data_IF_675757575748
#
_entry.id   IF_675757575748
#
_cell.length_a   1.000
_cell.length_b   1.000
_cell.length_c   1.000
_cell.angle_alpha   90.00
_cell.angle_beta   90.00
_cell.angle_gamma   90.00
#
_symmetry.space_group_name_H-M   'P 1'
#
loop_
_entity.id
_entity.type
_entity.pdbx_description
1 polymer ?
#
# COMPACT_ATOMS: atom_id res chain seq x y z
N UNK A 1 -1.87 -22.59 -26.92
CA UNK A 1 -1.33 -22.82 -24.97
C UNK A 1 -2.64 -24.23 -24.91
N UNK A 2 -1.98 -24.84 -24.01
CA UNK A 2 -2.54 -26.12 -23.48
C UNK A 2 -3.28 -25.71 -21.90
N UNK A 3 -4.02 -26.31 -21.56
CA UNK A 3 -4.85 -25.72 -19.98
C UNK A 3 -5.12 -27.58 -19.32
N UNK A 4 -4.34 -27.36 -17.97
CA UNK A 4 -4.55 -28.31 -17.17
C UNK A 4 -5.54 -28.10 -16.26
N UNK A 5 -6.40 -28.90 -15.92
CA UNK A 5 -7.29 -28.57 -15.31
C UNK A 5 -7.31 -30.32 -14.22
N UNK A 6 -7.64 -30.28 -13.12
CA UNK A 6 -8.45 -31.21 -12.28
C UNK A 6 -9.76 -31.28 -12.82
N UNK A 7 -10.41 -32.36 -12.63
CA UNK A 7 -11.28 -32.29 -12.93
C UNK A 7 -12.59 -33.94 -12.27
N UNK A 8 -13.69 -33.76 -11.45
CA UNK A 8 -14.35 -34.85 -10.77
C UNK A 8 -14.32 -35.62 -12.13
N UNK A 9 -14.27 -37.22 -11.05
CA UNK A 9 -14.93 -37.88 -12.34
C UNK A 9 -16.45 -37.92 -12.90
N UNK A 10 -17.00 -37.26 -12.11
CA UNK A 10 -18.73 -37.53 -12.46
C UNK A 10 -18.71 -35.61 -13.01
N UNK A 11 -18.17 -35.30 -13.75
CA UNK A 11 -18.13 -34.26 -14.38
C UNK A 11 -17.16 -34.25 -15.85
N UNK A 12 -16.55 -35.24 -16.19
CA UNK A 12 -15.78 -35.88 -17.35
C UNK A 12 -16.59 -35.75 -19.05
N UNK A 13 -18.20 -36.40 -18.63
CA UNK A 13 -18.93 -36.06 -19.63
C UNK A 13 -19.58 -34.59 -20.09
N UNK A 14 -19.34 -33.80 -19.01
CA UNK A 14 -19.72 -32.30 -19.34
C UNK A 14 -18.60 -31.57 -19.90
N UNK A 15 -17.48 -32.24 -20.43
CA UNK A 15 -16.31 -31.22 -20.64
C UNK A 15 -16.46 -31.50 -22.56
N UNK A 16 -16.87 -30.90 -22.91
CA UNK A 16 -16.87 -30.41 -24.31
C UNK A 16 -16.21 -30.24 -25.10
N UNK A 17 -14.71 -29.47 -24.97
CA UNK A 17 -13.77 -29.56 -25.33
C UNK A 17 -13.08 -30.68 -25.57
N UNK A 18 -11.91 -31.29 -26.34
CA UNK A 18 -10.82 -32.10 -26.53
C UNK A 18 -10.21 -32.30 -25.97
N UNK A 19 -9.58 -32.96 -24.78
CA UNK A 19 -9.15 -33.45 -23.82
C UNK A 19 -7.85 -34.80 -23.93
N UNK A 20 -7.17 -34.71 -23.19
CA UNK A 20 -6.35 -36.06 -22.79
C UNK A 20 -6.03 -36.29 -21.31
N UNK A 21 -6.91 -37.35 -21.03
CA UNK A 21 -6.28 -37.62 -19.43
C UNK A 21 -5.02 -37.79 -19.04
N UNK A 22 -3.98 -36.91 -18.04
CA UNK A 22 -2.64 -37.41 -17.89
C UNK A 22 -2.35 -37.79 -16.84
N UNK A 23 -3.41 -37.81 -15.44
CA UNK A 23 -2.94 -37.90 -14.37
C UNK A 23 -4.43 -38.39 -14.21
N UNK A 24 -3.94 -39.19 -12.73
CA UNK A 24 -5.35 -38.97 -11.44
C UNK A 24 -5.21 -38.21 -9.90
N UNK A 25 -6.06 -37.95 -9.70
CA UNK A 25 -5.30 -37.01 -8.11
C UNK A 25 -5.88 -38.63 -7.46
N UNK A 26 -4.91 -38.34 -5.78
CA UNK A 26 -5.01 -39.39 -5.32
C UNK A 26 -5.20 -38.91 -4.00
N UNK A 27 -5.00 -39.15 -2.34
CA UNK A 27 -4.99 -39.03 -1.74
C UNK A 27 -3.62 -39.11 -0.44
N UNK A 28 -2.75 -40.01 -1.57
CA UNK A 28 -1.45 -40.56 -1.09
C UNK A 28 -0.59 -38.91 -1.62
N UNK A 29 0.10 -38.59 -0.33
CA UNK A 29 0.94 -37.38 -0.52
C UNK A 29 2.39 -38.04 -1.45
N UNK A 30 1.93 -38.28 -2.85
CA UNK A 30 3.58 -38.60 -3.32
C UNK A 30 2.68 -38.58 -5.28
N UNK A 31 3.85 -38.29 -5.23
CA UNK A 31 3.67 -38.28 -7.22
C UNK A 31 4.43 -39.88 -7.77
N UNK A 32 3.32 -40.91 -8.69
CA UNK A 32 4.05 -41.48 -9.23
C UNK A 32 3.91 -42.17 -10.82
N UNK A 33 5.02 -42.43 -11.16
CA UNK A 33 5.22 -42.47 -12.64
C UNK A 33 5.70 -43.83 -12.36
N UNK A 34 5.62 -44.82 -13.40
CA UNK A 34 5.54 -46.16 -13.72
C UNK A 34 6.19 -46.53 -12.34
N UNK A 35 7.63 -46.71 -12.22
CA UNK A 35 8.16 -47.64 -10.84
C UNK A 35 8.87 -46.48 -10.21
N UNK A 36 8.65 -45.09 -10.57
CA UNK A 36 8.96 -43.70 -10.31
C UNK A 36 7.96 -43.44 -8.81
N UNK A 37 8.65 -43.57 -7.85
CA UNK A 37 7.61 -43.10 -6.35
C UNK A 37 8.37 -41.60 -5.92
N UNK A 38 8.11 -40.36 -6.03
CA UNK A 38 8.52 -38.96 -5.35
C UNK A 38 7.20 -38.74 -3.75
N UNK A 39 7.87 -38.09 -2.81
CA UNK A 39 6.73 -37.75 -2.27
C UNK A 39 6.64 -36.22 -2.18
N UNK A 40 5.54 -35.88 -1.81
CA UNK A 40 5.31 -34.34 -2.28
C UNK A 40 6.27 -33.47 -1.15
N UNK A 41 6.70 -34.18 -0.38
CA UNK A 41 7.17 -32.92 0.94
C UNK A 41 8.62 -32.89 -0.28
N UNK A 42 9.04 -34.39 -0.66
CA UNK A 42 10.69 -34.05 -1.47
C UNK A 42 10.48 -33.54 -2.72
N UNK A 43 9.29 -33.75 -3.58
CA UNK A 43 8.87 -32.72 -4.83
C UNK A 43 8.94 -30.99 -4.04
N UNK A 44 8.12 -31.00 -3.53
CA UNK A 44 8.64 -29.37 -2.90
C UNK A 44 9.84 -28.98 -2.64
N UNK A 45 10.21 -30.03 -1.75
CA UNK A 45 11.66 -28.89 -1.55
C UNK A 45 12.69 -28.95 -2.42
N UNK A 46 12.77 -30.06 -3.30
CA UNK A 46 13.50 -30.19 -5.16
C UNK A 46 13.17 -28.84 -5.70
N UNK A 47 11.80 -28.29 -5.66
CA UNK A 47 11.54 -27.08 -6.76
C UNK A 47 11.69 -26.15 -6.01
N UNK A 48 11.34 -25.36 -4.80
CA UNK A 48 11.69 -24.30 -3.89
C UNK A 48 12.80 -24.63 -3.68
N UNK A 49 13.64 -25.58 -2.97
CA UNK A 49 15.27 -25.50 -2.21
C UNK A 49 16.06 -25.08 -3.76
N UNK A 50 16.06 -24.63 -4.73
CA UNK A 50 17.06 -24.90 -6.16
C UNK A 50 17.99 -23.69 -5.63
N UNK A 51 17.00 -22.43 -5.31
CA UNK A 51 17.30 -21.10 -5.28
C UNK A 51 17.79 -20.55 -4.05
N UNK A 52 17.39 -20.93 -2.84
CA UNK A 52 17.00 -20.87 -1.60
C UNK A 52 18.48 -20.12 -1.42
N UNK A 53 19.42 -20.50 -1.92
CA UNK A 53 20.78 -19.75 -1.76
C UNK A 53 21.27 -18.23 -2.04
N UNK A 54 20.30 -18.27 -3.24
CA UNK A 54 20.67 -16.92 -3.78
C UNK A 54 18.96 -16.19 -3.83
N UNK A 55 18.13 -16.74 -3.60
CA UNK A 55 16.81 -16.32 -3.57
C UNK A 55 15.98 -16.86 -2.83
N UNK A 56 16.18 -16.54 -1.11
CA UNK A 56 15.72 -16.94 -0.16
C UNK A 56 13.90 -16.56 -0.19
N UNK A 57 13.40 -17.70 0.41
CA UNK A 57 11.97 -17.64 0.37
C UNK A 57 11.59 -16.81 1.92
N UNK A 58 12.17 -16.69 2.76
CA UNK A 58 12.11 -16.30 4.23
C UNK A 58 13.69 -15.46 4.42
N UNK A 59 13.32 -14.27 5.36
CA UNK A 59 14.55 -13.59 5.55
C UNK A 59 14.31 -13.91 7.23
N UNK A 60 15.39 -13.64 8.23
CA UNK A 60 15.90 -13.63 9.34
C UNK A 60 14.94 -12.45 10.04
N UNK A 61 13.91 -11.98 10.34
CA UNK A 61 12.56 -11.35 10.99
C UNK A 61 12.45 -12.08 11.92
N UNK A 62 12.28 -11.60 13.04
CA UNK A 62 12.70 -11.27 14.75
C UNK A 62 10.76 -11.99 14.43
N UNK A 63 10.70 -13.42 15.19
CA UNK A 63 9.18 -13.40 15.33
C UNK A 63 8.90 -13.03 16.44
N UNK A 64 7.81 -11.87 16.62
CA UNK A 64 7.79 -11.60 18.14
C UNK A 64 6.07 -11.66 18.11
N UNK A 65 5.60 -11.98 19.06
CA UNK A 65 3.98 -11.81 19.59
C UNK A 65 3.22 -10.06 19.01
N UNK A 66 2.49 -9.84 18.78
CA UNK A 66 2.02 -8.52 18.43
C UNK A 66 0.58 -8.29 19.12
N UNK A 67 0.69 -7.61 19.68
CA UNK A 67 -0.99 -7.48 20.68
C UNK A 67 -1.89 -6.94 19.71
N UNK A 68 -3.20 -7.56 20.10
CA UNK A 68 -4.48 -7.17 18.80
C UNK A 68 -4.79 -6.01 19.64
N UNK A 69 -4.57 -4.76 19.27
CA UNK A 69 -5.01 -3.72 19.28
C UNK A 69 -6.05 -3.34 18.61
N UNK A 70 -7.72 -2.52 19.16
CA UNK A 70 -8.24 -2.12 18.11
C UNK A 70 -8.30 -0.10 18.89
N UNK A 71 -8.55 0.57 18.13
CA UNK A 71 -8.44 2.33 18.67
C UNK A 71 -9.92 2.31 18.34
N UNK A 72 -11.18 2.55 18.35
CA UNK A 72 -12.46 3.12 18.59
C UNK A 72 -12.36 4.60 18.80
N UNK A 73 -12.78 5.07 17.83
CA UNK A 73 -12.49 6.39 17.85
C UNK A 73 -14.28 7.18 18.18
N UNK A 74 -14.37 7.70 19.40
CA UNK A 74 -16.00 8.14 19.82
C UNK A 74 -16.26 9.39 19.53
N UNK A 75 -15.94 9.41 18.25
CA UNK A 75 -16.45 10.39 17.38
C UNK A 75 -16.10 10.84 16.06
N UNK A 76 -17.02 10.11 15.20
CA UNK A 76 -16.94 10.06 13.51
C UNK A 76 -16.67 11.50 12.98
N UNK A 77 -15.42 11.99 12.57
CA UNK A 77 -15.35 13.28 11.90
C UNK A 77 -15.72 13.14 10.53
N UNK A 78 -16.98 14.37 10.96
CA UNK A 78 -17.47 15.29 9.29
C UNK A 78 -17.42 16.27 8.98
N UNK A 79 -16.41 16.59 7.80
CA UNK A 79 -16.30 17.78 7.19
C UNK A 79 -17.20 18.89 7.33
N UNK A 80 -16.46 20.04 7.58
CA UNK A 80 -17.11 21.48 7.88
C UNK A 80 -17.82 21.85 7.07
N UNK A 81 -16.92 21.69 5.88
CA UNK A 81 -17.70 22.57 4.66
C UNK A 81 -17.95 21.31 3.39
N UNK A 82 -19.20 21.16 3.57
CA UNK A 82 -19.62 20.03 2.16
C UNK A 82 -19.45 20.44 1.19
N UNK A 83 -19.12 20.02 0.05
CA UNK A 83 -19.40 20.06 -1.35
C UNK A 83 -20.01 19.22 -2.06
N UNK A 84 -20.96 19.13 -2.84
CA UNK A 84 -21.45 18.04 -3.37
C UNK A 84 -20.87 17.24 -4.26
N UNK A 85 -19.66 17.36 -4.97
CA UNK A 85 -18.84 16.57 -5.47
C UNK A 85 -17.39 17.61 -5.25
N UNK A 86 -16.67 16.47 -4.47
CA UNK A 86 -15.43 16.94 -4.25
C UNK A 86 -14.30 16.92 -5.40
N UNK A 87 -13.75 18.12 -5.28
CA UNK A 87 -12.41 17.92 -6.11
C UNK A 87 -11.25 17.37 -5.93
N UNK A 88 -10.78 16.35 -6.89
CA UNK A 88 -9.73 15.70 -6.32
C UNK A 88 -8.29 16.07 -7.42
N UNK A 89 -7.35 16.12 -6.92
CA UNK A 89 -5.89 16.73 -7.66
C UNK A 89 -5.28 15.34 -7.34
N UNK A 90 -4.04 15.08 -8.73
CA UNK A 90 -3.70 13.86 -8.57
C UNK A 90 -2.71 14.84 -9.38
N UNK A 91 -1.30 14.80 -8.66
CA UNK A 91 -0.19 14.72 -9.47
C UNK A 91 0.31 14.08 -10.14
N UNK A 92 0.80 14.00 -11.47
CA UNK A 92 1.72 13.39 -12.13
C UNK A 92 2.98 13.66 -12.65
N UNK A 93 3.88 12.70 -12.21
CA UNK A 93 5.57 12.74 -12.15
C UNK A 93 5.52 11.81 -13.53
N UNK A 94 6.91 11.70 -14.01
CA UNK A 94 7.52 11.08 -14.77
C UNK A 94 7.84 9.49 -13.75
N UNK A 95 7.61 8.52 -14.37
CA UNK A 95 7.20 7.42 -13.74
C UNK A 95 5.99 7.41 -12.64
N UNK A 96 5.09 8.05 -12.98
CA UNK A 96 3.77 7.62 -11.71
C UNK A 96 3.06 6.93 -13.54
N UNK A 97 2.62 5.89 -12.87
CA UNK A 97 1.86 4.74 -14.23
C UNK A 97 0.16 4.22 -13.84
N UNK A 98 -0.43 4.77 -12.59
CA UNK A 98 -1.51 4.61 -11.49
C UNK A 98 -2.20 5.45 -11.75
N UNK A 99 -2.34 6.77 -11.91
CA UNK A 99 -3.28 7.92 -12.22
C UNK A 99 -4.66 7.56 -13.12
N UNK A 100 -4.65 6.39 -13.94
CA UNK A 100 -5.73 6.21 -14.58
C UNK A 100 -6.97 5.42 -13.83
N UNK A 101 -6.27 4.60 -12.77
CA UNK A 101 -7.12 3.40 -12.27
C UNK A 101 -7.27 4.14 -10.98
N UNK A 102 -6.77 5.03 -10.50
CA UNK A 102 -6.90 6.42 -9.66
C UNK A 102 -8.38 7.14 -10.06
N UNK A 103 -7.56 7.88 -10.88
CA UNK A 103 -9.12 8.95 -11.58
C UNK A 103 -10.02 8.09 -11.45
N UNK A 104 -10.40 7.10 -12.08
CA UNK A 104 -11.55 6.06 -12.48
C UNK A 104 -12.25 5.84 -11.10
N UNK A 105 -11.09 5.23 -9.95
CA UNK A 105 -11.81 5.17 -8.84
C UNK A 105 -12.82 6.25 -8.11
N UNK A 106 -12.08 7.22 -8.19
CA UNK A 106 -12.57 8.90 -7.53
C UNK A 106 -14.00 9.18 -8.53
N UNK A 107 -13.44 9.05 -9.51
CA UNK A 107 -14.78 9.56 -10.90
C UNK A 107 -16.04 8.60 -10.86
N UNK A 108 -16.36 7.19 -9.84
CA UNK A 108 -16.96 6.05 -10.31
C UNK A 108 -17.37 6.65 -8.46
N UNK A 109 -16.89 7.19 -7.44
CA UNK A 109 -16.81 7.78 -6.11
C UNK A 109 -17.83 8.88 -6.29
N UNK A 110 -17.78 9.43 -7.12
CA UNK A 110 -18.73 10.89 -7.61
C UNK A 110 -17.62 11.90 -7.40
N UNK A 111 -16.80 12.05 -7.36
CA UNK A 111 -15.78 13.08 -7.59
C UNK A 111 -15.23 13.57 -8.93
N UNK A 112 -14.98 15.04 -8.77
CA UNK A 112 -14.34 15.41 -10.45
C UNK A 112 -12.78 15.51 -10.16
N UNK A 113 -12.38 14.84 -10.79
CA UNK A 113 -10.58 14.48 -10.56
C UNK A 113 -9.82 15.30 -11.72
N UNK A 114 -8.53 16.20 -11.17
CA UNK A 114 -8.03 17.09 -12.06
C UNK A 114 -6.24 16.06 -11.99
N UNK A 115 -5.95 15.60 -13.08
CA UNK A 115 -4.67 15.46 -13.04
C UNK A 115 -3.62 16.53 -13.61
N UNK A 116 -3.06 16.69 -13.57
CA UNK A 116 -1.95 17.44 -14.18
C UNK A 116 -0.29 17.34 -13.76
N UNK A 117 0.61 17.16 -15.05
CA UNK A 117 1.52 16.59 -15.21
C UNK A 117 3.03 17.46 -14.81
N UNK A 118 3.92 17.35 -14.13
CA UNK A 118 4.72 17.90 -13.58
C UNK A 118 6.05 17.73 -15.21
N UNK A 119 6.18 18.63 -15.86
CA UNK A 119 7.11 19.19 -16.49
C UNK A 119 8.12 19.67 -16.32
N UNK A 120 9.43 18.80 -16.71
CA UNK A 120 11.00 18.70 -16.01
C UNK A 120 12.01 19.48 -16.75
N UNK A 121 11.35 19.48 -18.49
CA UNK A 121 12.56 19.42 -19.14
C UNK A 121 13.55 21.04 -19.27
N UNK A 122 12.81 22.23 -18.73
CA UNK A 122 13.02 23.25 -18.88
C UNK A 122 12.79 24.11 -17.72
N UNK A 123 13.47 25.12 -17.49
CA UNK A 123 13.25 25.98 -16.08
C UNK A 123 12.10 26.59 -16.39
N UNK A 124 11.57 26.71 -17.50
CA UNK A 124 9.75 27.85 -17.47
C UNK A 124 8.97 26.50 -17.31
N UNK A 125 8.98 25.20 -17.54
CA UNK A 125 8.15 24.38 -17.71
C UNK A 125 8.15 24.12 -15.89
N UNK A 126 9.37 23.90 -15.01
CA UNK A 126 8.70 23.39 -14.13
C UNK A 126 8.29 24.52 -13.11
N UNK A 127 8.50 26.04 -13.50
CA UNK A 127 7.80 26.97 -12.93
C UNK A 127 6.31 27.24 -13.28
N UNK A 128 6.41 26.72 -14.47
CA UNK A 128 4.45 26.35 -15.01
C UNK A 128 4.33 25.40 -14.26
N UNK A 129 4.79 24.22 -14.15
CA UNK A 129 3.87 22.94 -13.17
C UNK A 129 3.75 23.58 -12.03
N UNK A 130 5.17 24.15 -11.31
CA UNK A 130 4.72 24.28 -10.18
C UNK A 130 3.55 25.23 -9.47
N UNK A 131 3.58 26.37 -10.66
CA UNK A 131 2.05 27.42 -10.28
C UNK A 131 0.81 26.46 -10.53
N UNK A 132 0.63 25.77 -11.96
CA UNK A 132 -0.10 24.80 -12.08
C UNK A 132 -0.57 23.69 -10.61
N UNK A 133 0.39 23.17 -10.10
CA UNK A 133 0.03 22.29 -8.89
C UNK A 133 -0.48 23.46 -7.73
N UNK A 134 0.10 24.20 -7.40
CA UNK A 134 -0.28 25.15 -6.92
C UNK A 134 -1.79 25.71 -6.82
N UNK A 135 -1.73 26.21 -7.84
CA UNK A 135 -3.31 26.25 -8.55
C UNK A 135 -4.37 25.21 -8.00
N UNK A 136 -4.29 24.24 -8.79
CA UNK A 136 -4.46 22.58 -8.78
C UNK A 136 -5.13 22.33 -6.79
N UNK A 137 -4.50 22.48 -6.06
CA UNK A 137 -3.97 22.53 -4.57
C UNK A 137 -5.55 23.21 -4.06
N UNK A 138 -5.63 24.26 -3.95
CA UNK A 138 -6.15 25.55 -3.83
C UNK A 138 -7.70 25.22 -4.50
N UNK A 139 -7.85 24.67 -5.49
CA UNK A 139 -9.28 24.23 -6.05
C UNK A 139 -9.61 22.81 -5.21
N UNK A 140 -8.94 22.06 -5.00
CA UNK A 140 -9.32 20.35 -4.50
C UNK A 140 -9.26 20.24 -3.06
N UNK A 141 -10.25 19.78 -2.73
CA UNK A 141 -10.75 18.90 -1.84
C UNK A 141 -9.72 17.65 -1.32
N UNK A 142 -9.28 17.19 -1.87
CA UNK A 142 -8.23 16.02 -1.74
C UNK A 142 -7.55 16.01 -2.86
N UNK A 143 -6.36 15.82 -2.06
CA UNK A 143 -4.77 15.88 -2.87
C UNK A 143 -4.28 13.99 -3.27
N UNK A 144 -4.38 13.33 -4.12
CA UNK A 144 -4.18 11.76 -4.17
C UNK A 144 -2.51 11.96 -5.09
N UNK A 145 -1.90 11.25 -4.06
CA UNK A 145 -0.59 10.59 -4.56
C UNK A 145 -1.00 9.18 -5.18
N UNK A 146 -0.63 8.84 -6.48
CA UNK A 146 -0.85 7.61 -6.85
C UNK A 146 -0.03 6.83 -6.64
N UNK A 147 0.01 5.43 -6.94
CA UNK A 147 1.52 4.83 -7.38
C UNK A 147 2.33 5.03 -8.70
N UNK A 148 3.49 4.05 -8.54
CA UNK A 148 4.27 3.70 -9.56
C UNK A 148 5.81 3.79 -9.05
N UNK A 149 6.59 4.55 -10.23
CA UNK A 149 8.21 4.49 -9.60
C UNK A 149 8.47 5.88 -10.36
N UNK A 150 8.31 7.30 -9.17
CA UNK A 150 8.26 8.36 -9.79
C UNK A 150 9.91 8.77 -10.08
N UNK A 151 10.28 9.26 -11.13
CA UNK A 151 11.61 9.29 -11.69
C UNK A 151 12.70 8.13 -11.22
N UNK A 152 12.14 7.25 -11.57
CA UNK A 152 13.00 6.32 -11.61
C UNK A 152 13.09 4.76 -10.25
N UNK A 153 12.33 5.93 -9.14
CA UNK A 153 12.96 5.54 -7.94
C UNK A 153 14.20 5.13 -7.73
N UNK A 154 14.98 5.58 -7.14
CA UNK A 154 16.61 5.47 -6.96
C UNK A 154 16.53 4.54 -5.97
N UNK A 155 18.04 3.57 -5.89
CA UNK A 155 18.11 2.61 -4.71
C UNK A 155 17.98 3.28 -3.32
N UNK A 156 18.42 4.59 -2.75
CA UNK A 156 18.10 5.11 -1.80
C UNK A 156 16.96 5.60 -1.34
N UNK A 157 16.14 5.38 -1.89
CA UNK A 157 14.66 5.37 -1.48
C UNK A 157 13.94 5.64 -2.25
N UNK A 158 12.92 5.28 -2.86
CA UNK A 158 11.45 5.77 -3.15
C UNK A 158 10.81 7.32 -3.36
N UNK A 159 10.04 7.60 -4.23
CA UNK A 159 9.53 9.13 -3.78
C UNK A 159 10.06 10.22 -3.52
N UNK A 160 11.33 10.03 -4.06
CA UNK A 160 12.41 11.13 -3.72
C UNK A 160 12.03 12.31 -4.83
N UNK A 161 11.76 12.18 -5.41
CA UNK A 161 11.71 13.29 -6.87
C UNK A 161 9.94 13.84 -6.25
N UNK A 162 9.08 13.44 -6.03
CA UNK A 162 7.43 14.24 -5.47
C UNK A 162 8.02 14.79 -4.25
N UNK A 163 8.89 14.26 -3.46
CA UNK A 163 9.07 14.88 -2.06
C UNK A 163 10.21 16.35 -2.26
N UNK A 164 10.83 16.36 -3.28
CA UNK A 164 11.31 17.27 -4.12
C UNK A 164 10.55 18.42 -3.63
N UNK A 165 9.39 18.43 -5.05
CA UNK A 165 8.78 19.08 -5.84
C UNK A 165 7.76 20.10 -4.53
N UNK A 166 7.00 18.90 -3.82
CA UNK A 166 6.68 19.20 -2.78
C UNK A 166 6.53 20.15 -1.55
N UNK A 167 8.24 19.88 -1.39
CA UNK A 167 8.86 21.16 -0.49
C UNK A 167 9.29 21.95 -1.09
N UNK A 168 8.75 22.27 -2.22
CA UNK A 168 8.53 24.09 -3.32
C UNK A 168 8.25 25.27 -2.33
N UNK A 169 8.29 26.22 -1.59
CA UNK A 169 7.50 26.60 -0.83
C UNK A 169 6.22 27.16 -1.11
N UNK A 170 5.56 27.78 -2.22
CA UNK A 170 4.31 27.45 -2.96
C UNK A 170 3.51 26.50 -2.77
N UNK A 171 3.83 25.29 -3.21
CA UNK A 171 3.04 23.87 -2.93
C UNK A 171 2.89 23.37 -1.59
N UNK A 172 4.15 23.37 -0.97
CA UNK A 172 4.28 23.46 0.89
C UNK A 172 3.06 24.15 1.52
N UNK A 173 3.03 25.29 0.98
CA UNK A 173 2.05 26.10 1.76
C UNK A 173 0.51 25.95 0.93
N UNK A 174 0.27 25.62 0.07
CA UNK A 174 -0.97 25.33 -0.34
C UNK A 174 -1.51 23.67 0.18
N UNK A 175 -0.61 23.08 0.73
CA UNK A 175 -0.67 21.85 1.37
C UNK A 175 -1.36 22.22 2.36
N UNK A 176 -0.34 22.75 3.19
CA UNK A 176 -0.67 23.27 4.24
C UNK A 176 -2.46 24.13 5.23
N UNK A 177 -2.63 24.65 3.31
CA UNK A 177 -3.99 25.46 3.59
C UNK A 177 -4.92 24.38 3.62
N UNK A 178 -4.66 23.14 2.50
CA UNK A 178 -5.72 22.51 2.36
C UNK A 178 -5.88 22.15 3.40
N UNK A 179 -5.17 20.98 4.05
CA UNK A 179 -5.27 19.89 5.19
C UNK A 179 -5.46 20.51 6.73
N UNK A 180 -4.87 22.04 6.84
CA UNK A 180 -5.27 22.41 8.16
C UNK A 180 -6.16 23.40 8.47
N UNK A 181 -6.52 24.39 7.14
CA UNK A 181 -7.37 25.36 7.03
C UNK A 181 -8.60 25.07 5.91
N UNK A 182 -8.65 24.35 5.20
CA UNK A 182 -9.95 24.20 4.23
C UNK A 182 -10.50 22.83 4.71
N UNK A 183 -10.18 22.51 5.72
CA UNK A 183 -10.62 20.36 6.20
C UNK A 183 -10.40 19.84 5.28
N UNK A 184 -9.33 19.72 4.04
CA UNK A 184 -9.45 18.75 3.36
C UNK A 184 -8.33 17.34 3.51
N UNK A 185 -8.72 16.46 2.75
CA UNK A 185 -7.74 15.32 2.53
C UNK A 185 -6.74 15.03 1.82
N UNK A 186 -5.91 14.63 2.27
CA UNK A 186 -4.79 13.69 1.24
C UNK A 186 -4.49 12.35 1.59
N UNK A 187 -4.59 11.34 0.60
CA UNK A 187 -4.31 9.80 0.18
C UNK A 187 -2.93 9.43 -0.51
N UNK A 188 -2.37 8.40 -0.33
CA UNK A 188 -0.95 7.97 -0.97
C UNK A 188 -1.10 6.42 -1.46
N UNK A 189 -1.15 6.04 -1.99
CA UNK A 189 -1.27 4.48 -2.73
C UNK A 189 0.18 4.16 -3.02
N UNK A 190 1.11 3.16 -2.44
CA UNK A 190 2.46 2.62 -2.76
C UNK A 190 3.56 3.65 -3.15
N UNK A 191 3.81 3.98 -4.27
CA UNK A 191 4.93 5.43 -4.33
C UNK A 191 4.39 6.69 -3.66
N UNK A 192 2.75 6.89 -3.70
CA UNK A 192 2.56 8.12 -3.27
C UNK A 192 2.35 8.11 -1.54
N UNK A 193 2.41 6.71 -1.08
CA UNK A 193 2.50 6.53 0.51
C UNK A 193 3.50 6.34 0.66
N UNK A 194 4.88 6.16 0.19
CA UNK A 194 6.25 6.91 0.79
C UNK A 194 6.17 8.20 0.39
N UNK A 195 5.95 8.92 -0.68
CA UNK A 195 5.55 10.32 -0.47
C UNK A 195 5.09 10.95 0.91
N UNK A 196 4.23 10.48 1.13
CA UNK A 196 3.67 10.93 2.12
C UNK A 196 4.70 10.86 3.42
N UNK A 197 5.13 9.89 3.67
CA UNK A 197 6.14 9.72 4.69
C UNK A 197 7.23 10.42 4.62
N UNK A 198 7.78 10.60 3.25
CA UNK A 198 9.18 11.48 3.35
C UNK A 198 8.88 12.79 3.44
N UNK A 199 7.47 12.75 3.37
CA UNK A 199 7.06 14.62 3.28
C UNK A 199 6.80 15.24 4.97
N UNK A 200 6.39 13.98 5.67
CA UNK A 200 6.04 13.84 7.20
C UNK A 200 4.22 14.03 7.32
N UNK A 201 3.98 14.68 5.90
CA UNK A 201 2.49 14.54 6.12
C UNK A 201 2.07 13.08 6.57
N UNK A 202 1.88 12.40 6.89
CA UNK A 202 1.84 10.86 7.75
C UNK A 202 3.39 10.96 8.42
N UNK A 203 3.41 10.76 9.91
CA UNK A 203 2.07 11.12 10.40
C UNK A 203 1.80 12.13 11.45
N UNK A 204 2.99 13.20 10.77
CA UNK A 204 2.52 14.79 11.86
C UNK A 204 1.53 15.60 10.54
N UNK A 205 1.27 14.91 9.69
CA UNK A 205 0.00 16.16 8.90
C UNK A 205 0.35 17.64 8.54
N UNK A 206 1.82 17.23 8.54
CA UNK A 206 2.64 18.81 7.62
C UNK A 206 3.67 18.33 7.39
N UNK A 207 3.86 18.84 6.20
CA UNK A 207 5.44 18.90 5.05
C UNK A 207 6.53 19.31 6.05
N UNK A 208 7.73 18.72 6.20
CA UNK A 208 8.27 19.03 7.61
C UNK A 208 9.65 18.46 6.79
N UNK A 209 10.85 18.28 7.83
CA UNK A 209 12.43 18.24 7.20
C UNK A 209 12.32 16.74 8.17
N UNK A 210 13.14 15.61 7.60
CA UNK A 210 12.93 14.40 7.82
C UNK A 210 14.12 14.78 8.94
N UNK A 211 14.23 14.03 10.68
CA UNK A 211 15.17 13.75 11.36
C UNK A 211 15.94 12.23 11.11
N UNK A 212 16.45 12.12 11.81
CA UNK A 212 17.12 10.57 12.09
C UNK A 212 15.93 9.29 12.77
N UNK A 213 15.34 10.57 13.79
CA UNK A 213 14.00 9.53 14.31
C UNK A 213 12.95 9.39 13.38
N UNK A 214 13.01 10.27 12.48
CA UNK A 214 11.37 10.10 11.46
C UNK A 214 11.18 8.74 10.78
N UNK A 215 9.78 8.71 11.31
CA UNK A 215 9.47 7.66 10.66
C UNK A 215 9.89 7.58 8.89
N UNK A 216 10.23 6.01 8.61
CA UNK A 216 10.25 6.06 7.16
C UNK A 216 9.97 4.64 6.60
N UNK A 217 10.10 4.29 5.20
CA UNK A 217 9.42 3.46 4.13
C UNK A 217 10.85 2.95 3.94
N UNK A 218 10.94 1.62 4.24
CA UNK A 218 12.54 0.94 3.87
C UNK A 218 12.06 -0.06 3.08
N UNK A 219 13.67 -0.59 2.69
CA UNK A 219 13.34 -1.99 1.72
C UNK A 219 12.43 -3.67 2.57
N UNK A 220 11.61 -3.97 1.95
CA UNK A 220 11.47 -5.38 2.63
C UNK A 220 12.60 -6.53 3.00
N UNK A 221 11.82 -7.12 4.37
CA UNK A 221 12.81 -7.04 4.64
C UNK A 221 13.76 -9.00 4.51
N UNK A 222 12.56 -9.09 3.28
CA UNK A 222 13.19 -9.99 2.54
C UNK A 222 14.29 -9.54 1.34
N UNK A 223 14.73 -8.23 1.46
CA UNK A 223 15.65 -7.73 0.19
C UNK A 223 15.45 -7.76 -1.34
N UNK A 224 14.00 -8.28 -1.12
CA UNK A 224 13.30 -7.91 -2.54
C UNK A 224 12.23 -6.75 -2.50
N UNK A 225 11.53 -7.17 -3.80
CA UNK A 225 9.98 -6.67 -4.89
C UNK A 225 9.33 -7.92 -3.99
N UNK A 226 8.38 -7.51 -3.45
CA UNK A 226 7.09 -8.81 -3.21
C UNK A 226 5.72 -8.06 -3.80
N UNK A 227 5.06 -9.12 -4.25
CA UNK A 227 3.97 -8.74 -4.87
C UNK A 227 2.84 -10.35 -5.11
N UNK A 228 2.42 -10.11 -3.85
CA UNK A 228 0.91 -11.01 -3.01
C UNK A 228 -0.03 -10.39 -2.88
N UNK A 229 -1.12 -11.30 -2.44
CA UNK A 229 -2.43 -10.83 -1.82
C UNK A 229 -1.58 -11.10 -0.24
N UNK A 230 -2.75 -9.99 0.06
CA UNK A 230 -1.91 -10.35 1.99
C UNK A 230 -3.31 -10.08 2.60
N UNK A 231 -3.84 -10.60 3.89
CA UNK A 231 -5.11 -10.09 4.99
C UNK A 231 -4.52 -8.82 5.54
N UNK A 232 -5.31 -7.54 5.96
CA UNK A 232 -4.88 -6.61 6.31
C UNK A 232 -6.62 -6.37 7.33
N UNK A 233 -6.27 -6.33 8.75
CA UNK A 233 -7.45 -5.96 9.66
C UNK A 233 -7.40 -4.64 9.66
N UNK A 234 -8.71 -3.88 9.70
CA UNK A 234 -8.89 -2.70 10.33
C UNK A 234 -9.15 -2.50 11.82
N UNK A 235 -7.75 -1.84 12.36
CA UNK A 235 -7.62 -1.53 13.66
C UNK A 235 -7.98 0.14 14.07
N UNK A 236 -8.20 0.79 13.53
CA UNK A 236 -9.35 2.31 13.66
C UNK A 236 -10.15 2.70 13.01
N UNK A 237 -11.19 2.81 13.16
CA UNK A 237 -12.04 4.29 12.97
C UNK A 237 -12.09 5.35 12.91
N UNK A 238 -10.67 6.13 13.16
CA UNK A 238 -10.63 7.53 13.28
C UNK A 238 -10.31 7.94 11.67
N UNK A 239 -10.16 7.72 11.10
CA UNK A 239 -9.90 8.21 9.70
C UNK A 239 -10.97 8.55 9.33
N UNK A 240 -11.49 9.72 8.33
CA UNK A 240 -12.51 9.58 7.34
C UNK A 240 -13.01 8.45 6.16
N UNK A 241 -11.50 8.11 5.61
CA UNK A 241 -11.58 7.11 5.02
C UNK A 241 -11.83 5.87 5.00
N UNK A 242 -11.41 5.59 6.31
CA UNK A 242 -12.05 4.43 6.70
C UNK A 242 -13.94 4.45 7.41
N UNK A 243 -14.02 5.07 7.42
CA UNK A 243 -15.61 5.67 8.20
C UNK A 243 -16.93 3.95 7.38
N UNK A 244 -16.29 3.94 6.72
CA UNK A 244 -17.46 2.79 6.00
C UNK A 244 -16.63 1.16 6.53
N UNK A 245 -15.65 0.95 6.97
CA UNK A 245 -14.79 -0.23 7.08
C UNK A 245 -15.44 -0.69 8.48
N UNK A 246 -15.64 -1.88 8.81
CA UNK A 246 -15.63 -2.45 10.06
C UNK A 246 -14.66 -2.54 10.81
N UNK A 247 -14.51 -1.96 11.82
CA UNK A 247 -13.97 -2.22 13.11
C UNK A 247 -13.36 -3.35 13.15
N UNK A 248 -12.08 -3.94 12.95
CA UNK A 248 -11.55 -5.29 13.33
C UNK A 248 -12.12 -6.21 11.79
N UNK A 249 -12.65 -5.72 10.82
CA UNK A 249 -12.92 -6.05 9.74
C UNK A 249 -11.41 -6.66 9.25
N UNK A 250 -11.11 -7.46 8.12
CA UNK A 250 -10.18 -8.16 7.71
C UNK A 250 -10.95 -8.38 6.01
N UNK A 251 -9.73 -7.74 5.45
CA UNK A 251 -9.56 -7.47 3.70
C UNK A 251 -8.19 -8.13 2.95
N UNK A 252 -9.00 -8.48 1.99
CA UNK A 252 -7.38 -9.42 1.38
C UNK A 252 -7.15 -8.23 0.31
N UNK A 253 -6.07 -8.03 0.47
CA UNK A 253 -5.39 -6.55 -0.38
C UNK A 253 -4.56 -6.70 -1.44
N UNK A 254 -4.19 -6.66 -2.71
CA UNK A 254 -3.12 -6.84 -3.05
C UNK A 254 -1.69 -5.84 -2.81
N UNK A 255 -0.56 -6.63 -2.50
CA UNK A 255 0.47 -5.76 -2.44
C UNK A 255 1.73 -5.89 -3.74
N UNK A 256 2.30 -5.34 -3.94
CA UNK A 256 3.53 -5.19 -4.52
C UNK A 256 4.40 -3.72 -4.36
N UNK A 257 5.66 -4.23 -3.92
CA UNK A 257 6.65 -3.44 -3.44
C UNK A 257 8.16 -3.99 -3.14
N UNK A 258 8.96 -3.13 -3.11
CA UNK A 258 9.93 -3.62 -3.27
C UNK A 258 10.14 -2.70 -1.34
N UNK A 259 9.91 -1.35 -1.11
CA UNK A 259 9.92 -0.62 -0.24
C UNK A 259 8.83 -0.27 0.61
N UNK A 260 8.18 -1.77 1.29
CA UNK A 260 7.51 -1.03 1.86
C UNK A 260 6.87 -1.53 3.53
N UNK A 261 8.20 -1.92 3.95
CA UNK A 261 8.80 -1.78 5.60
C UNK A 261 8.78 -0.48 6.11
N UNK A 262 7.34 -0.31 7.37
CA UNK A 262 7.89 0.67 8.02
C UNK A 262 8.56 0.35 9.34
N UNK A 263 9.61 1.92 9.37
CA UNK A 263 10.15 1.44 10.64
C UNK A 263 10.17 2.68 11.35
N UNK A 264 10.48 2.84 12.67
CA UNK A 264 10.31 4.34 13.13
C UNK A 264 10.48 3.54 14.60
N UNK A 265 10.82 4.51 15.52
CA UNK A 265 11.64 4.16 17.23
C UNK A 265 10.15 3.25 17.95
N UNK A 266 10.69 2.33 18.89
CA UNK A 266 9.37 2.18 19.49
C UNK A 266 8.32 3.08 20.01
N UNK A 267 8.65 4.25 20.61
CA UNK A 267 7.81 5.11 21.15
C UNK A 267 7.11 5.78 20.22
N UNK A 268 7.62 6.06 19.15
CA UNK A 268 6.50 7.04 18.19
C UNK A 268 5.93 5.62 17.52
N UNK A 269 6.07 4.03 17.31
CA UNK A 269 5.07 3.48 17.12
C UNK A 269 3.88 3.39 18.23
N UNK A 270 4.01 3.50 19.41
CA UNK A 270 3.28 3.29 20.65
C UNK A 270 2.57 4.10 20.40
N UNK A 271 3.13 5.78 19.77
CA UNK A 271 2.17 6.78 19.94
C UNK A 271 1.33 6.63 18.89
N UNK A 272 1.66 6.20 18.37
CA UNK A 272 0.60 6.12 16.43
C UNK A 272 -0.28 5.12 16.62
N UNK A 273 -0.38 3.76 17.87
CA UNK A 273 -1.34 2.96 18.04
C UNK A 273 -2.15 4.06 18.92
N UNK A 274 -1.54 4.85 19.91
CA UNK A 274 -2.39 5.19 21.34
C UNK A 274 -3.17 6.51 20.58
N UNK A 275 -2.61 6.81 19.88
CA UNK A 275 -3.80 7.94 18.91
C UNK A 275 -4.61 7.55 17.86
N UNK A 276 -4.74 5.80 17.31
CA UNK A 276 -5.23 5.91 16.32
C UNK A 276 -4.78 6.12 14.92
N UNK A 277 -3.63 6.71 15.09
CA UNK A 277 -2.92 6.84 13.58
C UNK A 277 -2.40 5.77 12.79
N UNK A 278 -2.82 4.23 13.34
CA UNK A 278 -2.55 2.98 12.22
C UNK A 278 -3.64 2.52 12.11
N UNK A 279 -3.65 2.59 10.49
CA UNK A 279 -5.37 2.59 9.86
C UNK A 279 -5.29 0.65 9.49
N UNK A 280 -4.53 0.31 9.80
CA UNK A 280 -4.77 -1.19 9.70
C UNK A 280 -3.49 -2.81 9.85
N UNK A 281 -3.41 -3.36 10.08
CA UNK A 281 -2.19 -4.33 10.05
C UNK A 281 -2.25 -5.75 9.46
N UNK A 282 -1.03 -5.89 9.25
CA UNK A 282 -1.50 -7.36 8.69
C UNK A 282 -1.92 -8.64 9.44
N UNK A 283 -2.36 -9.54 9.51
CA UNK A 283 -2.60 -10.45 10.02
C UNK A 283 -2.65 -11.67 9.55
N UNK A 284 -2.93 -13.09 10.16
CA UNK A 284 -3.02 -14.61 9.37
C UNK A 284 -4.74 -14.47 8.90
N UNK A 285 -4.77 -15.91 8.96
CA UNK A 285 -6.09 -16.15 8.15
C UNK A 285 -7.15 -15.98 9.40
N UNK A 286 -6.91 -16.37 10.60
CA UNK A 286 -7.59 -16.04 11.70
C UNK A 286 -7.94 -14.74 12.10
N UNK A 287 -7.33 -13.93 11.32
CA UNK A 287 -7.46 -12.14 11.81
C UNK A 287 -6.58 -11.89 12.84
N UNK A 288 -5.55 -12.94 13.38
CA UNK A 288 -4.86 -12.30 14.58
C UNK A 288 -3.34 -11.39 13.57
N UNK A 289 -2.89 -10.41 14.35
CA UNK A 289 -1.54 -9.70 13.81
C UNK A 289 -0.24 -10.22 14.04
N UNK A 290 0.50 -10.20 12.96
CA UNK A 290 1.45 -11.49 13.15
C UNK A 290 3.21 -11.01 11.93
N UNK A 291 4.07 -11.26 12.02
CA UNK A 291 5.25 -10.89 11.82
C UNK A 291 5.49 -12.30 10.94
N UNK A 292 4.61 -13.30 10.68
CA UNK A 292 5.22 -13.93 9.91
C UNK A 292 4.82 -13.51 8.51
N UNK A 293 5.98 -14.16 7.43
CA UNK A 293 5.99 -13.45 6.02
C UNK A 293 5.33 -14.01 5.25
N UNK A 294 4.46 -15.16 5.49
CA UNK A 294 3.57 -15.66 4.39
C UNK A 294 2.23 -14.55 4.45
N UNK A 295 1.90 -13.77 5.19
CA UNK A 295 0.97 -12.91 5.54
C UNK A 295 2.14 -11.35 5.67
N UNK A 296 2.58 -11.14 6.48
CA UNK A 296 3.54 -9.85 6.22
C UNK A 296 5.05 -9.97 5.60
N UNK A 297 4.44 -9.32 4.37
CA UNK A 297 5.64 -9.67 3.49
C UNK A 297 6.64 -8.75 3.69
N UNK A 298 6.58 -7.68 4.32
CA UNK A 298 7.34 -6.33 4.04
C UNK A 298 8.28 -6.67 6.11
N UNK A 299 7.36 -7.14 6.73
CA UNK A 299 8.30 -7.31 8.21
C UNK A 299 7.94 -5.72 8.59
N UNK A 300 6.99 -5.00 8.84
CA UNK A 300 5.95 -3.85 9.26
C UNK A 300 5.34 -4.38 10.89
N UNK A 301 5.98 -4.09 11.76
CA UNK A 301 4.93 -3.89 13.09
C UNK A 301 4.21 -3.36 12.73
N UNK A 302 3.84 -2.34 12.18
CA UNK A 302 2.53 -1.18 12.24
C UNK A 302 2.60 -1.50 10.67
N UNK A 303 1.59 -1.94 10.26
CA UNK A 303 1.05 -1.57 8.69
C UNK A 303 -0.06 -0.37 8.34
N UNK A 304 0.60 0.58 7.75
CA UNK A 304 -0.39 1.73 7.67
C UNK A 304 -0.38 1.64 6.17
N UNK A 305 -1.55 1.68 5.50
CA UNK A 305 -1.83 2.39 4.32
C UNK A 305 -2.65 3.35 4.59
N UNK A 306 -2.07 4.42 5.14
CA UNK A 306 -2.95 5.45 5.84
C UNK A 306 -2.83 7.05 5.43
N UNK A 307 -4.21 7.55 5.60
CA UNK A 307 -4.36 8.71 5.68
C UNK A 307 -4.94 9.21 6.56
N UNK A 308 -3.94 10.30 6.21
CA UNK A 308 -3.93 11.45 7.31
C UNK A 308 -4.81 13.17 7.25
N UNK A 309 -5.78 13.10 8.20
CA UNK A 309 -5.68 14.38 8.36
C UNK A 309 -4.90 15.55 9.29
N UNK A 310 -4.85 16.25 8.83
CA UNK A 310 -4.01 17.18 9.76
C UNK A 310 -4.09 17.71 11.25
N UNK A 311 -5.26 17.48 11.72
CA UNK A 311 -5.90 17.74 12.90
C UNK A 311 -5.93 16.57 14.15
N UNK A 312 -5.37 15.58 13.92
CA UNK A 312 -5.38 14.65 15.10
C UNK A 312 -4.61 14.51 16.23
N UNK A 313 -4.32 15.94 16.41
CA UNK A 313 -2.89 15.99 17.69
C UNK A 313 -4.11 17.00 18.42
N UNK A 314 -5.53 16.30 18.85
CA UNK A 314 -5.65 17.09 20.23
C UNK A 314 -6.03 16.11 21.20
#
# INVERSE_FOLDING_TARGET
GSIIAEVSADDLDKITAEYKKIALVTDDAEFVYGDAVISMKEALENWTGKLESVFPTRSDVEQIELEDKLFDAKTVYTAKNKVARPKVFIPVFPGTNCEYDTTKAFELAGADVKTVVFKNMTESQIVESVNAFEAAIKESQILMFSGGFSAGDEPDGSAKFIASIFRNPKIMEAVHELLQKRDGLALGICNGFQALIKLGLVPFGEIKPQTADAPTLTTNSIGRHISKSVYTKVVTNKSPWLMKAELGGVYAIPASHGEGRFVAPKNVIDNLFANGQVATRYVDLNGVPTMDEDYNPNGSYAVSYTHLRAHETD
#
